data_IF_671207305298
#
_entry.id   IF_671207305298
#
_cell.length_a   1.000
_cell.length_b   1.000
_cell.length_c   1.000
_cell.angle_alpha   90.00
_cell.angle_beta   90.00
_cell.angle_gamma   90.00
#
_symmetry.space_group_name_H-M   'P 1'
#
loop_
_entity.id
_entity.type
_entity.pdbx_description
1 polymer ?
#
# COMPACT_ATOMS: atom_id res chain seq x y z
N UNK A 1 15.39 -20.76 -3.33
CA UNK A 1 14.35 -20.66 -2.39
C UNK A 1 12.77 -20.47 -3.30
N UNK A 2 11.72 -20.94 -3.14
CA UNK A 2 10.73 -20.44 -3.47
C UNK A 2 10.28 -19.57 -2.66
N UNK A 3 10.14 -18.42 -2.85
CA UNK A 3 9.94 -17.35 -2.13
C UNK A 3 8.50 -17.51 -2.04
N UNK A 4 7.61 -17.69 -0.58
CA UNK A 4 6.26 -18.38 -0.68
C UNK A 4 5.81 -16.71 -0.43
N UNK A 5 5.14 -15.97 -1.40
CA UNK A 5 4.68 -14.89 -0.96
C UNK A 5 3.60 -14.99 -0.32
N UNK A 6 3.87 -14.19 0.90
CA UNK A 6 2.63 -13.65 1.75
C UNK A 6 2.21 -12.67 1.85
N UNK A 7 0.59 -12.35 1.87
CA UNK A 7 -0.49 -11.58 2.59
C UNK A 7 -0.32 -11.07 3.46
N UNK A 8 0.18 -9.98 4.16
CA UNK A 8 -0.53 -9.48 5.03
C UNK A 8 -1.37 -8.28 4.97
N UNK A 9 -2.18 -8.08 6.52
CA UNK A 9 -2.52 -6.96 6.39
C UNK A 9 -2.18 -5.69 7.11
N UNK A 10 -2.74 -4.79 6.89
CA UNK A 10 -1.95 -3.48 7.19
C UNK A 10 -3.14 -2.19 7.69
N UNK A 11 -3.22 -2.13 8.36
CA UNK A 11 -4.35 -0.99 9.28
C UNK A 11 -3.76 -0.02 9.90
N UNK A 12 -4.18 1.07 9.16
CA UNK A 12 -3.76 2.28 9.61
C UNK A 12 -5.20 3.31 10.29
N UNK A 13 -4.76 4.16 11.04
CA UNK A 13 -6.34 4.99 11.67
C UNK A 13 -5.59 6.18 12.04
N UNK A 14 -6.40 7.72 12.38
CA UNK A 14 -6.27 9.12 12.48
C UNK A 14 -5.58 9.87 11.50
N UNK A 15 -6.46 9.12 10.16
CA UNK A 15 -6.38 10.25 8.89
C UNK A 15 -4.99 9.93 8.48
N UNK A 16 -5.63 10.94 6.78
CA UNK A 16 -4.10 11.19 6.14
C UNK A 16 -3.27 12.77 6.99
N UNK A 17 -2.26 12.60 6.59
CA UNK A 17 -0.92 11.44 5.93
C UNK A 17 -0.99 10.38 6.27
N UNK A 18 -0.76 9.24 5.10
CA UNK A 18 -0.18 7.82 6.38
C UNK A 18 1.12 7.72 5.49
N UNK A 19 1.59 8.61 5.29
CA UNK A 19 3.18 8.71 4.94
C UNK A 19 3.93 7.38 4.29
N UNK A 20 3.79 7.12 3.33
CA UNK A 20 4.60 5.95 2.56
C UNK A 20 3.41 6.54 1.15
N UNK A 21 5.18 6.34 -0.15
CA UNK A 21 5.07 6.95 -1.22
C UNK A 21 4.93 4.96 -2.22
N UNK A 22 3.87 5.09 -3.61
CA UNK A 22 3.29 4.21 -3.96
C UNK A 22 4.26 4.20 -5.37
N UNK A 23 5.05 3.84 -6.37
CA UNK A 23 5.28 3.55 -7.30
C UNK A 23 4.84 2.21 -8.00
N UNK A 24 5.45 2.21 -9.61
CA UNK A 24 4.67 0.90 -10.49
C UNK A 24 3.44 1.23 -11.00
N UNK A 25 2.60 0.34 -11.47
CA UNK A 25 1.63 0.28 -12.14
C UNK A 25 1.11 -0.68 -13.37
N UNK A 26 0.11 -1.23 -13.72
CA UNK A 26 0.00 -1.95 -14.66
C UNK A 26 0.32 -1.07 -15.88
N UNK A 27 0.00 -0.01 -16.17
CA UNK A 27 0.65 1.39 -17.12
C UNK A 27 1.68 1.42 -17.51
N UNK A 28 2.79 1.11 -16.39
CA UNK A 28 4.15 1.23 -16.41
C UNK A 28 4.91 0.04 -16.83
N UNK A 29 4.36 -1.40 -16.67
CA UNK A 29 4.42 -2.93 -16.58
C UNK A 29 5.10 -2.91 -15.28
N UNK A 30 4.78 -2.58 -14.20
CA UNK A 30 5.60 -2.46 -13.23
C UNK A 30 4.72 -3.04 -11.85
N UNK A 31 4.62 -3.87 -10.68
CA UNK A 31 3.93 -3.89 -10.04
C UNK A 31 3.63 -2.17 -8.87
N UNK A 32 2.78 -2.54 -7.92
CA UNK A 32 2.30 -1.52 -7.03
C UNK A 32 3.07 -1.60 -5.92
N UNK A 33 4.34 -1.00 -5.92
CA UNK A 33 5.01 -1.28 -4.78
C UNK A 33 5.04 0.25 -4.11
N UNK A 34 5.12 -0.11 -2.96
CA UNK A 34 6.05 0.99 -1.46
C UNK A 34 7.13 1.00 -1.83
N UNK A 35 7.74 2.42 -2.03
CA UNK A 35 9.17 2.51 -2.52
C UNK A 35 9.43 3.45 -1.27
N UNK A 36 8.68 4.20 -0.29
CA UNK A 36 9.28 4.98 0.91
C UNK A 36 8.52 4.47 1.98
N UNK A 37 8.86 4.70 2.79
CA UNK A 37 7.47 4.95 4.54
C UNK A 37 8.51 6.18 5.31
N UNK A 38 8.04 7.02 5.77
CA UNK A 38 8.53 8.39 6.72
C UNK A 38 8.58 7.44 7.71
N UNK A 39 9.93 8.27 8.26
CA UNK A 39 10.14 7.92 10.00
C UNK A 39 9.35 8.38 10.42
N UNK A 40 8.87 7.78 11.41
CA UNK A 40 7.49 8.06 12.61
C UNK A 40 6.45 8.60 11.97
N UNK A 41 5.66 8.03 10.89
CA UNK A 41 4.73 8.17 10.48
C UNK A 41 3.75 6.91 10.80
N UNK A 42 2.25 7.29 10.43
CA UNK A 42 1.28 6.02 11.00
C UNK A 42 1.78 4.60 10.09
N UNK A 43 2.48 4.86 8.52
CA UNK A 43 2.61 3.08 7.93
C UNK A 43 3.94 3.19 8.56
N UNK A 44 5.06 3.52 9.42
CA UNK A 44 6.32 2.95 9.85
C UNK A 44 5.49 2.51 10.83
N UNK A 45 4.58 3.06 12.16
CA UNK A 45 4.39 2.69 13.08
C UNK A 45 2.96 1.31 13.11
N UNK A 46 3.13 0.69 11.77
CA UNK A 46 2.22 -0.22 11.45
C UNK A 46 2.98 -1.86 10.95
N UNK A 47 4.11 -1.05 10.69
CA UNK A 47 5.67 -1.72 9.80
C UNK A 47 5.08 -2.44 8.68
N UNK A 48 4.69 -1.25 7.78
CA UNK A 48 4.54 -1.24 6.64
C UNK A 48 6.05 -0.89 5.60
N UNK A 49 6.17 -2.25 4.81
CA UNK A 49 7.80 -1.88 4.17
C UNK A 49 7.83 -1.39 3.17
N UNK A 50 9.07 -1.36 2.74
CA UNK A 50 9.77 -1.10 1.21
C UNK A 50 9.87 -2.14 0.42
N UNK A 51 9.57 -2.48 -0.41
CA UNK A 51 9.70 -3.45 -1.62
C UNK A 51 7.62 -4.04 -1.33
N UNK A 52 7.28 -3.75 -0.40
CA UNK A 52 5.66 -4.63 -0.56
C UNK A 52 4.87 -4.19 -1.70
N UNK A 53 4.26 -5.05 -2.24
CA UNK A 53 3.20 -4.96 -3.36
C UNK A 53 2.12 -4.90 -2.80
N UNK A 54 1.27 -4.03 -3.13
CA UNK A 54 -0.33 -3.21 -2.73
C UNK A 54 -1.16 -4.43 -3.84
N UNK A 55 -1.99 -4.82 -2.93
CA UNK A 55 -2.70 -5.65 -3.78
C UNK A 55 -4.47 -5.51 -3.43
N UNK A 56 -4.60 -4.95 -2.34
CA UNK A 56 -5.84 -4.43 -1.69
C UNK A 56 -5.88 -2.69 -1.35
N UNK A 57 -6.73 -2.25 -1.02
CA UNK A 57 -7.13 -1.12 -0.35
C UNK A 57 -8.67 -0.59 -0.04
N UNK A 58 -9.13 -0.54 1.54
CA UNK A 58 -9.87 -1.04 1.64
C UNK A 58 -11.07 -1.71 1.69
N UNK A 59 -10.46 -2.98 1.37
CA UNK A 59 -11.59 -4.11 0.88
C UNK A 59 -11.59 -4.56 -0.52
N UNK A 60 -10.99 -3.58 -1.37
CA UNK A 60 -11.05 -3.31 -2.70
C UNK A 60 -10.05 -3.68 -3.24
N UNK A 61 -10.19 -5.14 -3.78
CA UNK A 61 -8.76 -5.78 -4.64
C UNK A 61 -8.76 -4.74 -5.93
N UNK A 62 -7.25 -4.30 -6.08
CA UNK A 62 -7.03 -3.47 -7.04
C UNK A 62 -6.81 -4.12 -8.40
N UNK A 63 -7.03 -3.22 -9.36
CA UNK A 63 -6.74 -3.74 -10.90
C UNK A 63 -5.19 -3.39 -11.54
N UNK A 64 -4.63 -3.00 -10.46
CA UNK A 64 -2.77 -2.67 -11.03
C UNK A 64 -2.76 -1.60 -11.37
N UNK A 65 -3.72 -0.53 -11.72
CA UNK A 65 -3.46 0.80 -11.78
C UNK A 65 -2.78 1.55 -10.87
N UNK A 66 -2.22 2.29 -10.98
CA UNK A 66 -1.82 3.08 -10.11
C UNK A 66 -2.65 4.42 -9.99
N UNK A 67 -3.52 4.93 -10.71
CA UNK A 67 -4.23 5.93 -10.65
C UNK A 67 -5.40 5.33 -9.04
N UNK A 68 -5.97 4.22 -9.83
CA UNK A 68 -6.95 3.64 -9.02
C UNK A 68 -6.39 4.00 -7.68
N UNK A 69 -5.52 3.34 -7.67
CA UNK A 69 -4.56 2.56 -6.00
C UNK A 69 -4.51 4.48 -5.09
N UNK A 70 -4.06 5.34 -6.13
CA UNK A 70 -3.94 6.68 -5.60
C UNK A 70 -5.24 6.98 -5.16
N UNK A 71 -6.43 6.85 -6.06
CA UNK A 71 -7.72 7.76 -5.74
C UNK A 71 -8.39 6.98 -4.12
N UNK A 72 -8.22 5.83 -4.63
CA UNK A 72 -8.58 5.19 -2.97
C UNK A 72 -7.64 5.38 -1.64
N UNK A 73 -6.08 5.91 -2.17
CA UNK A 73 -5.70 6.07 -0.92
C UNK A 73 -6.01 7.46 -0.51
N UNK A 74 -6.25 8.67 -1.47
CA UNK A 74 -6.30 10.02 -0.94
C UNK A 74 -7.96 10.05 -0.68
N UNK A 75 -8.88 9.24 -0.78
CA UNK A 75 -9.89 9.03 -0.42
C UNK A 75 -10.36 8.33 1.24
N UNK A 76 -9.18 7.79 1.44
CA UNK A 76 -9.24 7.64 2.73
C UNK A 76 -8.80 8.33 3.66
N UNK A 77 -10.01 8.78 4.66
CA UNK A 77 -10.23 9.92 5.45
C UNK A 77 -9.89 9.76 7.21
N UNK A 78 -10.83 8.81 7.12
CA UNK A 78 -9.86 8.24 9.40
C UNK A 78 -9.20 7.16 9.32
N UNK A 79 -9.44 5.94 8.16
CA UNK A 79 -8.79 4.57 8.02
C UNK A 79 -8.18 4.48 6.97
N UNK A 80 -7.40 3.60 6.99
CA UNK A 80 -6.52 2.46 5.62
C UNK A 80 -6.38 1.66 5.73
N UNK A 81 -6.71 0.54 5.23
CA UNK A 81 -6.83 -0.94 5.36
C UNK A 81 -6.42 -1.32 4.27
N UNK A 82 -5.11 -2.10 4.12
CA UNK A 82 -4.30 -2.34 2.91
C UNK A 82 -4.12 -3.68 3.14
N UNK A 83 -4.03 -4.73 1.89
CA UNK A 83 -3.51 -6.11 1.98
C UNK A 83 -2.14 -5.77 0.61
N UNK A 84 -1.19 -6.38 1.35
CA UNK A 84 0.00 -6.38 0.28
C UNK A 84 0.60 -7.61 0.56
N UNK A 85 1.29 -7.79 -0.43
CA UNK A 85 2.49 -9.05 -0.81
C UNK A 85 4.11 -8.44 -0.58
N UNK A 86 4.01 -9.77 0.47
CA UNK A 86 5.75 -9.62 0.78
C UNK A 86 6.36 -10.73 0.97
#
# INVERSE_FOLDING_TARGET
>A
TVTVDFLVNVFLTGGAPWGFTLRGGLEHREPLLITKVEEGSKAAAVSLQVGDELVNINEIPLSGYRQEAICLVKGSHKTLSLVVKR
#
